data_IF_167922568925
#
_entry.id   IF_167922568925
#
_cell.length_a   1.000
_cell.length_b   1.000
_cell.length_c   1.000
_cell.angle_alpha   90.00
_cell.angle_beta   90.00
_cell.angle_gamma   90.00
#
_symmetry.space_group_name_H-M   'P 1'
#
loop_
_entity.id
_entity.type
_entity.pdbx_description
1 polymer ?
#
# COMPACT_ATOMS: atom_id res chain seq x y z
N UNK A 1 -10.22 -27.41 -3.82
CA UNK A 1 -9.29 -26.96 -4.90
C UNK A 1 -8.38 -25.88 -3.80
N UNK A 2 -7.37 -25.89 -4.38
CA UNK A 2 -6.20 -25.00 -3.03
C UNK A 2 -6.15 -23.58 -3.97
N UNK A 3 -6.06 -23.01 -3.87
CA UNK A 3 -5.04 -21.33 -4.57
C UNK A 3 -3.73 -21.45 -3.99
N UNK A 4 -3.21 -21.03 -4.87
CA UNK A 4 -1.68 -20.46 -4.61
C UNK A 4 -1.26 -19.62 -4.60
N UNK A 5 -0.11 -18.38 -3.74
CA UNK A 5 0.61 -17.49 -4.03
C UNK A 5 1.53 -17.68 -4.32
N UNK A 6 1.40 -16.69 -5.63
CA UNK A 6 3.08 -16.17 -5.75
C UNK A 6 3.60 -15.08 -5.39
N UNK A 7 4.54 -15.24 -4.11
CA UNK A 7 4.78 -13.87 -3.65
C UNK A 7 5.61 -13.42 -4.97
N UNK A 8 5.18 -11.80 -5.13
CA UNK A 8 6.32 -10.93 -5.75
C UNK A 8 7.27 -10.23 -4.78
N UNK A 9 8.61 -10.19 -5.05
CA UNK A 9 9.09 -9.41 -3.89
C UNK A 9 10.59 -8.89 -4.84
N UNK A 10 10.58 -7.91 -4.19
CA UNK A 10 10.26 -7.41 -2.44
C UNK A 10 9.35 -6.29 -2.87
N UNK A 11 8.25 -6.32 -1.20
CA UNK A 11 7.21 -5.15 -1.29
C UNK A 11 7.53 -3.83 -0.53
N UNK A 12 6.82 -3.50 -0.25
CA UNK A 12 6.86 -1.87 0.83
C UNK A 12 5.39 -1.30 0.79
N UNK A 13 5.25 -1.69 2.00
CA UNK A 13 3.90 -0.82 2.45
C UNK A 13 3.94 0.55 2.17
N UNK A 14 2.67 1.66 2.19
CA UNK A 14 2.79 2.85 2.01
C UNK A 14 2.68 3.63 1.02
N UNK A 15 2.92 4.79 0.62
CA UNK A 15 2.38 5.52 -1.01
C UNK A 15 3.31 6.30 -1.01
N UNK A 16 3.74 6.74 -2.41
CA UNK A 16 4.44 7.49 -2.56
C UNK A 16 3.58 8.67 -3.73
N UNK A 17 4.28 9.78 -2.92
CA UNK A 17 3.07 11.47 -3.29
C UNK A 17 5.09 12.13 -4.04
N UNK A 18 4.34 13.09 -4.94
CA UNK A 18 5.32 14.43 -5.40
C UNK A 18 5.02 15.87 -4.74
N UNK A 19 6.18 16.64 -4.79
CA UNK A 19 5.91 17.68 -4.24
C UNK A 19 6.66 19.12 -5.10
N UNK A 20 6.15 19.91 -5.05
CA UNK A 20 6.80 21.22 -5.31
C UNK A 20 6.85 22.17 -4.38
N UNK A 21 7.88 22.77 -3.77
CA UNK A 21 7.87 24.04 -3.23
C UNK A 21 8.97 24.83 -3.54
N UNK A 22 9.11 26.01 -3.06
CA UNK A 22 9.63 27.33 -2.63
C UNK A 22 10.55 27.00 -1.53
N UNK A 23 11.98 27.58 -2.18
CA UNK A 23 12.90 26.97 -1.61
C UNK A 23 12.95 28.43 -0.02
N UNK A 24 13.40 28.62 0.75
CA UNK A 24 14.19 29.36 2.12
C UNK A 24 14.74 29.94 1.08
N UNK A 25 15.76 30.31 0.38
CA UNK A 25 16.16 31.44 -0.23
C UNK A 25 15.99 32.61 -0.82
N UNK A 26 16.40 33.51 -0.12
CA UNK A 26 15.34 34.96 -1.09
C UNK A 26 15.92 35.23 -2.01
N UNK A 27 15.81 35.89 -2.96
CA UNK A 27 16.16 36.05 -4.42
C UNK A 27 16.07 34.39 -5.37
N UNK A 28 15.66 33.40 -4.69
CA UNK A 28 15.17 32.31 -5.75
C UNK A 28 14.15 32.71 -6.73
N UNK A 29 14.30 31.95 -7.59
CA UNK A 29 13.21 32.23 -8.78
C UNK A 29 11.86 31.61 -7.96
N UNK A 30 11.94 30.45 -7.20
CA UNK A 30 10.32 30.31 -6.76
C UNK A 30 10.11 31.08 -5.93
N UNK A 31 10.28 32.55 -5.88
CA UNK A 31 9.72 33.24 -4.80
C UNK A 31 9.45 34.59 -5.67
N UNK A 32 9.62 34.39 -7.30
CA UNK A 32 8.97 35.28 -7.81
C UNK A 32 7.59 35.47 -8.03
N UNK A 33 6.87 36.55 -8.31
CA UNK A 33 5.72 36.70 -8.51
C UNK A 33 4.82 35.64 -9.48
N UNK A 34 5.11 35.26 -10.20
CA UNK A 34 5.37 33.62 -11.11
C UNK A 34 6.16 32.51 -10.80
N UNK A 35 6.13 32.53 -9.34
CA UNK A 35 7.22 31.81 -9.22
C UNK A 35 7.70 30.51 -10.18
N UNK A 36 8.81 30.17 -9.98
CA UNK A 36 9.33 29.13 -10.23
C UNK A 36 9.47 27.52 -9.22
N UNK A 37 8.32 27.02 -9.17
CA UNK A 37 9.04 26.34 -8.08
C UNK A 37 10.16 25.58 -7.99
N UNK A 38 10.75 24.65 -6.98
CA UNK A 38 11.59 23.68 -6.73
C UNK A 38 11.40 22.37 -7.68
N UNK A 39 12.16 21.95 -8.07
CA UNK A 39 11.44 20.55 -8.81
C UNK A 39 10.68 19.93 -8.14
N UNK A 40 10.36 18.52 -8.55
CA UNK A 40 9.43 17.38 -8.14
C UNK A 40 10.40 16.92 -7.00
N UNK A 41 9.64 16.55 -5.99
CA UNK A 41 10.69 15.72 -4.84
C UNK A 41 9.34 14.66 -4.98
N UNK A 42 10.14 13.76 -4.50
CA UNK A 42 9.22 12.48 -4.21
C UNK A 42 9.13 12.47 -2.46
N UNK A 43 8.33 11.27 -2.19
CA UNK A 43 8.26 11.20 -0.63
C UNK A 43 7.92 9.80 -0.86
N UNK A 44 8.09 9.20 0.53
CA UNK A 44 7.44 8.13 0.73
C UNK A 44 6.81 8.16 1.82
N UNK A 45 5.47 8.27 2.16
CA UNK A 45 4.72 8.08 3.24
C UNK A 45 4.17 6.79 3.73
N UNK A 46 4.43 6.20 5.23
CA UNK A 46 4.03 4.79 5.71
C UNK A 46 4.36 4.92 7.38
N UNK A 47 4.54 3.77 7.72
CA UNK A 47 4.06 3.41 9.25
C UNK A 47 5.52 2.56 9.05
N UNK A 48 6.02 3.05 10.12
CA UNK A 48 7.51 2.27 10.64
C UNK A 48 7.27 2.02 11.78
N UNK A 49 7.33 0.87 12.50
CA UNK A 49 7.29 0.87 14.18
C UNK A 49 6.35 1.52 15.02
N UNK A 50 4.93 1.65 13.97
CA UNK A 50 3.46 1.98 14.17
C UNK A 50 4.04 3.54 14.16
N UNK A 51 4.34 4.11 13.66
CA UNK A 51 4.75 6.11 13.67
C UNK A 51 4.76 6.17 12.05
N UNK A 52 3.81 7.04 12.45
CA UNK A 52 3.89 7.76 10.41
C UNK A 52 5.23 8.81 10.36
N UNK A 53 5.55 7.68 9.11
CA UNK A 53 6.80 8.14 8.82
C UNK A 53 7.03 8.54 7.23
N UNK A 54 7.72 9.64 7.07
CA UNK A 54 8.42 10.48 5.66
C UNK A 54 8.98 10.44 5.77
N UNK A 55 9.49 10.01 4.08
CA UNK A 55 10.88 10.33 3.71
C UNK A 55 11.19 10.42 2.35
N UNK A 56 12.05 11.55 2.65
CA UNK A 56 12.18 12.03 0.75
C UNK A 56 13.33 11.27 0.35
N UNK A 57 12.89 10.86 -0.96
CA UNK A 57 13.77 10.36 -1.55
C UNK A 57 13.73 10.79 -2.99
N UNK A 58 15.00 9.64 -3.84
CA UNK A 58 14.96 10.83 -5.49
C UNK A 58 13.93 9.66 -6.42
N UNK A 59 14.13 10.16 -7.29
CA UNK A 59 13.29 9.70 -8.94
C UNK A 59 13.79 8.72 -8.59
N UNK A 60 14.60 7.91 -8.93
CA UNK A 60 14.81 6.15 -9.21
C UNK A 60 14.14 5.66 -8.05
N UNK A 61 14.29 6.23 -7.06
CA UNK A 61 14.09 5.46 -6.01
C UNK A 61 12.66 5.45 -5.59
N UNK A 62 12.14 6.02 -5.90
CA UNK A 62 10.44 6.34 -5.97
C UNK A 62 10.02 5.19 -6.69
N UNK A 63 10.44 5.33 -8.18
CA UNK A 63 10.17 4.09 -9.11
C UNK A 63 10.62 3.06 -8.10
N UNK A 64 11.46 2.34 -7.68
CA UNK A 64 11.13 1.11 -7.09
C UNK A 64 10.45 1.26 -5.86
N UNK A 65 10.53 1.94 -5.13
CA UNK A 65 9.45 2.14 -4.18
C UNK A 65 7.83 1.98 -4.35
N UNK A 66 7.62 2.66 -5.90
CA UNK A 66 6.57 2.25 -6.67
C UNK A 66 6.13 0.66 -7.08
N UNK A 67 7.24 0.21 -7.59
CA UNK A 67 7.54 -1.30 -7.92
C UNK A 67 6.77 -2.25 -6.64
N UNK A 68 7.71 -1.84 -5.54
CA UNK A 68 7.58 -2.55 -4.35
C UNK A 68 5.88 -2.42 -3.68
N UNK A 69 5.41 -1.15 -3.97
CA UNK A 69 4.34 -0.88 -3.41
C UNK A 69 2.91 -1.74 -4.58
N UNK A 70 3.40 -1.63 -6.04
CA UNK A 70 2.68 -2.99 -6.23
C UNK A 70 2.68 -4.09 -6.14
N UNK A 71 3.74 -4.96 -6.09
CA UNK A 71 4.16 -6.29 -4.99
C UNK A 71 3.20 -6.25 -3.88
N UNK A 72 3.17 -5.50 -3.09
CA UNK A 72 2.53 -5.39 -2.11
C UNK A 72 0.90 -5.67 -2.15
N UNK A 73 0.09 -4.30 -2.79
CA UNK A 73 -0.93 -4.45 -3.04
C UNK A 73 -1.49 -5.90 -3.49
N UNK A 74 -1.07 -6.55 -4.47
CA UNK A 74 -0.82 -7.67 -4.95
C UNK A 74 -1.35 -8.90 -4.12
N UNK A 75 -0.15 -8.87 -3.19
CA UNK A 75 -0.65 -9.53 -2.08
C UNK A 75 -1.11 -9.55 -1.19
N UNK A 76 -1.89 -8.17 -0.95
CA UNK A 76 -3.16 -7.71 -0.24
C UNK A 76 -4.22 -8.31 -1.10
N UNK A 77 -4.75 -8.63 -2.11
CA UNK A 77 -5.43 -8.57 -2.92
C UNK A 77 -5.50 -10.37 -3.14
N UNK A 78 -4.47 -10.91 -2.64
CA UNK A 78 -4.13 -11.79 -3.06
C UNK A 78 -4.50 -12.85 -1.72
N UNK A 79 -4.14 -12.05 -0.63
CA UNK A 79 -5.05 -12.24 1.25
C UNK A 79 -6.29 -12.36 1.00
N UNK A 80 -6.69 -11.29 0.47
CA UNK A 80 -8.45 -10.87 0.40
C UNK A 80 -9.04 -12.42 0.40
N UNK A 81 -8.30 -12.69 -1.57
CA UNK A 81 -8.97 -13.41 -1.74
C UNK A 81 -8.94 -14.72 -1.24
N UNK A 82 -8.01 -15.50 -0.46
CA UNK A 82 -8.19 -16.78 -0.22
C UNK A 82 -8.63 -15.57 1.41
N UNK A 83 -8.78 -15.14 1.76
CA UNK A 83 -9.87 -14.93 3.24
C UNK A 83 -11.18 -15.37 2.87
N UNK A 84 -11.39 -15.01 1.66
CA UNK A 84 -12.98 -14.95 1.13
C UNK A 84 -13.11 -17.04 1.14
N UNK A 85 -11.99 -17.19 0.13
CA UNK A 85 -12.19 -18.95 -0.17
C UNK A 85 -11.79 -19.72 1.50
N UNK A 86 -11.47 -18.95 2.22
CA UNK A 86 -11.38 -19.55 3.44
C UNK A 86 -12.43 -19.75 4.68
N UNK A 87 -13.09 -18.20 4.53
CA UNK A 87 -14.95 -18.35 5.25
C UNK A 87 -15.98 -18.94 4.26
N UNK A 88 -15.72 -19.14 3.15
CA UNK A 88 -16.73 -20.35 2.19
C UNK A 88 -16.39 -21.84 2.75
N UNK A 89 -15.46 -21.84 3.13
CA UNK A 89 -14.99 -23.18 3.33
C UNK A 89 -14.86 -23.92 4.79
N UNK A 90 -15.61 -22.18 5.78
CA UNK A 90 -15.07 -22.83 7.12
C UNK A 90 -15.48 -23.74 8.23
N UNK A 91 -15.57 -24.50 8.95
CA UNK A 91 -15.63 -25.23 9.76
C UNK A 91 -17.04 -25.73 10.16
N UNK A 92 -17.81 -24.13 10.19
CA UNK A 92 -18.62 -24.11 11.12
C UNK A 92 -19.78 -24.58 9.84
N UNK A 93 -19.58 -24.51 8.54
CA UNK A 93 -20.32 -24.44 7.57
C UNK A 93 -20.56 -26.03 6.99
N UNK A 94 -21.62 -26.35 6.82
CA UNK A 94 -21.76 -28.02 6.90
C UNK A 94 -22.61 -28.00 5.06
N UNK A 95 -21.59 -28.60 4.53
CA UNK A 95 -21.99 -28.60 3.13
C UNK A 95 -23.21 -29.91 2.99
N UNK A 96 -23.00 -30.60 3.47
CA UNK A 96 -24.80 -31.41 3.88
C UNK A 96 -25.74 -30.71 3.85
N UNK A 97 -25.43 -30.15 5.32
CA UNK A 97 -26.74 -29.88 5.79
C UNK A 97 -26.76 -28.00 6.11
N UNK A 98 -26.00 -28.26 5.02
CA UNK A 98 -26.45 -26.40 4.56
C UNK A 98 -27.44 -25.94 5.19
N UNK A 99 -28.07 -26.11 5.33
CA UNK A 99 -29.27 -26.00 6.12
C UNK A 99 -29.43 -25.55 7.58
N UNK A 100 -28.76 -26.32 8.01
CA UNK A 100 -29.24 -26.38 9.35
C UNK A 100 -28.82 -25.20 10.04
N UNK A 101 -29.06 -24.63 10.59
CA UNK A 101 -28.92 -23.81 11.17
C UNK A 101 -28.41 -23.56 11.99
N UNK A 102 -28.08 -23.28 12.80
CA UNK A 102 -27.42 -23.50 13.70
C UNK A 102 -26.92 -22.47 14.63
N UNK A 103 -26.96 -22.27 14.63
CA UNK A 103 -26.96 -21.90 16.19
C UNK A 103 -26.08 -21.53 16.72
N UNK A 104 -25.37 -21.38 17.02
CA UNK A 104 -25.24 -21.16 17.90
C UNK A 104 -24.33 -20.76 18.59
N UNK A 105 -24.05 -20.40 18.73
CA UNK A 105 -23.70 -20.12 19.24
C UNK A 105 -22.88 -19.96 20.06
N UNK A 106 -22.60 -19.63 20.63
CA UNK A 106 -21.95 -19.19 21.12
C UNK A 106 -21.82 -19.02 21.72
#
# INVERSE_FOLDING_TARGET
MRKTIELAWPILPGSISTARSRCGKPGCACKLSRPRLHGTYYRWTGFIGGKRTTKTISKEVAHECLRRIRNYRQLQRDIETLLRMALADAPWISRSTSLRKKPNRP
#
